data_IF_436162645317
#
_entry.id   IF_436162645317
#
_cell.length_a   1.000
_cell.length_b   1.000
_cell.length_c   1.000
_cell.angle_alpha   90.00
_cell.angle_beta   90.00
_cell.angle_gamma   90.00
#
_symmetry.space_group_name_H-M   'P 1'
#
loop_
_entity.id
_entity.type
_entity.pdbx_description
1 polymer ?
#
# COMPACT_ATOMS: atom_id res chain seq x y z
N UNK A 1 15.94 16.68 3.92
CA UNK A 1 16.06 15.31 3.67
C UNK A 1 14.76 14.95 4.79
N UNK A 2 13.43 14.43 4.78
CA UNK A 2 12.55 14.58 5.87
C UNK A 2 12.06 13.17 6.48
N UNK A 3 13.59 12.23 5.51
CA UNK A 3 13.27 10.52 5.96
C UNK A 3 13.51 9.90 7.03
N UNK A 4 15.00 10.56 7.23
CA UNK A 4 15.70 10.40 8.82
C UNK A 4 14.74 10.76 10.36
N UNK A 5 13.90 11.46 9.63
CA UNK A 5 12.93 12.20 10.83
C UNK A 5 11.91 11.33 10.88
N UNK A 6 11.21 10.61 10.00
CA UNK A 6 10.22 9.72 9.87
C UNK A 6 10.81 8.50 10.34
N UNK A 7 11.89 7.96 9.95
CA UNK A 7 12.39 6.64 10.18
C UNK A 7 12.57 6.66 12.45
N UNK A 8 12.71 7.88 12.51
CA UNK A 8 13.03 7.72 13.84
C UNK A 8 11.63 8.11 14.59
N UNK A 9 10.59 8.85 13.93
CA UNK A 9 9.28 9.20 14.63
C UNK A 9 8.66 8.20 14.56
N UNK A 10 8.36 7.14 14.08
CA UNK A 10 6.99 6.32 14.24
C UNK A 10 7.27 4.56 13.13
N UNK A 11 6.95 3.74 13.84
CA UNK A 11 7.09 2.48 13.06
C UNK A 11 5.97 1.91 12.43
N UNK A 12 5.27 2.65 12.22
CA UNK A 12 3.95 2.72 10.82
C UNK A 12 4.37 4.00 9.91
N UNK A 13 4.65 3.36 8.66
CA UNK A 13 4.99 4.19 7.85
C UNK A 13 4.09 4.46 6.59
N UNK A 14 3.30 4.95 5.97
CA UNK A 14 2.27 5.26 4.83
C UNK A 14 3.02 5.72 3.54
N UNK A 15 3.17 4.95 2.34
CA UNK A 15 3.22 5.28 0.99
C UNK A 15 2.48 5.87 0.19
N UNK A 16 2.46 6.83 -0.37
CA UNK A 16 1.65 7.50 -0.84
C UNK A 16 2.13 7.96 -2.07
N UNK A 17 2.81 7.81 -3.13
CA UNK A 17 4.16 8.33 -3.82
C UNK A 17 3.03 7.86 -5.30
N UNK A 18 3.06 8.75 -6.14
CA UNK A 18 2.60 9.20 -7.52
C UNK A 18 3.00 7.66 -8.23
N UNK A 19 2.20 6.81 -8.92
CA UNK A 19 2.57 5.68 -9.92
C UNK A 19 2.29 6.41 -11.78
N UNK A 20 3.26 7.30 -12.05
CA UNK A 20 2.64 7.61 -13.09
C UNK A 20 2.62 6.76 -14.15
N UNK A 21 2.12 6.78 -15.64
CA UNK A 21 2.50 6.30 -16.54
C UNK A 21 3.86 5.95 -17.15
N UNK A 22 4.67 4.92 -17.43
CA UNK A 22 5.42 5.42 -18.02
C UNK A 22 6.03 5.99 -19.68
N UNK A 23 6.80 6.73 -19.83
CA UNK A 23 6.69 7.44 -21.27
C UNK A 23 6.84 6.27 -22.41
N UNK A 24 5.58 6.42 -23.36
CA UNK A 24 6.05 5.13 -24.72
C UNK A 24 5.57 3.69 -24.45
N UNK A 25 4.68 3.70 -22.85
CA UNK A 25 4.46 2.34 -22.62
C UNK A 25 3.36 2.76 -21.86
N UNK A 26 2.36 1.40 -21.60
CA UNK A 26 0.71 1.61 -20.49
C UNK A 26 1.49 1.03 -19.08
N UNK A 27 2.81 1.13 -18.99
CA UNK A 27 3.15 0.23 -17.62
C UNK A 27 3.16 1.49 -16.44
N UNK A 28 2.72 1.47 -15.26
CA UNK A 28 2.77 2.20 -14.24
C UNK A 28 4.85 2.29 -14.06
N UNK A 29 4.71 3.42 -13.83
CA UNK A 29 5.97 3.78 -12.96
C UNK A 29 6.23 4.03 -11.61
N UNK A 30 7.22 2.15 -11.30
CA UNK A 30 7.35 2.29 -10.06
C UNK A 30 8.09 2.52 -9.19
N UNK A 31 9.55 2.86 -10.26
CA UNK A 31 10.85 3.62 -9.37
C UNK A 31 10.51 4.80 -7.99
N UNK A 32 9.51 5.58 -8.26
CA UNK A 32 9.42 6.37 -7.04
C UNK A 32 8.71 5.54 -5.65
N UNK A 33 8.27 4.41 -5.36
CA UNK A 33 7.68 3.48 -4.67
C UNK A 33 8.85 2.93 -4.29
N UNK A 34 9.58 2.34 -4.97
CA UNK A 34 11.28 1.59 -4.64
C UNK A 34 11.85 2.65 -4.25
N UNK A 35 11.82 3.79 -4.60
CA UNK A 35 13.07 4.81 -4.17
C UNK A 35 12.57 5.29 -2.56
N UNK A 36 11.76 5.00 -1.88
CA UNK A 36 10.62 5.14 -0.85
C UNK A 36 11.40 4.03 -0.18
N UNK A 37 11.66 2.97 -0.52
CA UNK A 37 11.99 1.92 0.31
C UNK A 37 13.52 1.64 0.38
N UNK A 38 14.74 2.23 -0.84
CA UNK A 38 15.60 2.11 -0.66
C UNK A 38 16.50 3.36 0.28
N UNK A 39 15.53 4.55 0.47
CA UNK A 39 15.93 5.40 1.36
C UNK A 39 15.48 5.19 2.48
N UNK A 40 14.20 4.81 3.09
CA UNK A 40 13.72 4.65 4.24
C UNK A 40 14.04 3.42 4.67
N UNK A 41 14.52 2.03 4.40
CA UNK A 41 14.95 0.59 5.13
C UNK A 41 15.94 0.88 5.64
N UNK A 42 17.42 1.68 5.02
CA UNK A 42 18.56 1.23 5.73
C UNK A 42 18.45 2.05 7.01
N UNK A 43 17.57 3.08 7.30
CA UNK A 43 17.78 3.96 8.54
C UNK A 43 16.67 3.33 9.48
N UNK A 44 15.78 2.69 9.39
CA UNK A 44 14.98 1.67 10.26
C UNK A 44 15.39 0.97 11.35
N UNK A 45 15.76 0.98 12.75
CA UNK A 45 15.42 0.28 13.70
C UNK A 45 14.23 -0.18 14.29
N UNK A 46 14.52 -1.58 15.00
CA UNK A 46 13.36 -2.30 14.96
C UNK A 46 12.19 -2.68 14.24
N UNK A 47 11.08 -2.82 14.97
CA UNK A 47 10.23 -3.39 14.47
C UNK A 47 8.94 -2.08 13.26
N UNK A 48 8.80 -2.50 12.25
CA UNK A 48 8.35 -1.72 11.28
C UNK A 48 7.04 -2.11 10.54
N UNK A 49 6.00 -1.79 10.08
CA UNK A 49 5.08 -1.90 9.12
C UNK A 49 4.74 -0.63 8.18
N UNK A 50 5.07 -1.03 6.68
CA UNK A 50 4.46 -0.08 5.66
C UNK A 50 3.20 -0.28 5.08
N UNK A 51 2.36 0.42 5.01
CA UNK A 51 1.02 0.38 4.05
C UNK A 51 1.72 1.12 2.51
N UNK A 52 1.71 -0.09 2.04
CA UNK A 52 1.53 0.69 0.13
C UNK A 52 0.33 0.93 0.01
N UNK A 53 0.00 2.36 -0.46
CA UNK A 53 -1.40 3.15 -0.96
C UNK A 53 -1.66 3.54 -2.42
N UNK A 54 -0.16 3.73 -3.19
CA UNK A 54 -0.41 3.87 -4.12
C UNK A 54 -0.92 2.82 -5.34
N UNK A 55 -1.59 3.43 -6.44
CA UNK A 55 -1.97 2.22 -7.34
C UNK A 55 -0.38 1.46 -8.09
N UNK A 56 -0.59 0.37 -7.88
CA UNK A 56 0.52 -0.43 -8.25
C UNK A 56 0.57 -1.81 -9.63
N UNK A 57 1.15 -2.00 -9.95
CA UNK A 57 1.05 -3.55 -10.91
C UNK A 57 1.02 -5.10 -9.71
N UNK A 58 0.76 -5.66 -10.29
CA UNK A 58 0.58 -7.22 -9.08
C UNK A 58 1.90 -7.92 -8.97
N UNK A 59 2.33 -7.84 -8.02
CA UNK A 59 3.45 -8.21 -7.39
C UNK A 59 4.45 -7.64 -6.76
N UNK A 60 3.94 -5.99 -7.04
CA UNK A 60 4.99 -4.79 -6.35
C UNK A 60 4.81 -5.23 -4.86
N UNK A 61 3.65 -5.45 -4.91
CA UNK A 61 3.95 -5.69 -2.75
C UNK A 61 5.47 -6.39 -2.26
N UNK A 62 5.02 -7.50 -2.99
CA UNK A 62 5.86 -8.72 -2.26
C UNK A 62 7.57 -8.51 -3.32
N UNK A 63 7.62 -8.34 -4.40
CA UNK A 63 8.81 -7.53 -4.90
C UNK A 63 9.30 -6.42 -3.73
N UNK A 64 8.93 -5.68 -3.25
CA UNK A 64 9.08 -4.36 -2.26
C UNK A 64 9.63 -5.26 -1.28
N UNK A 65 9.01 -6.35 -0.60
CA UNK A 65 8.97 -7.02 0.79
C UNK A 65 10.62 -7.78 0.02
N UNK A 66 10.80 -8.24 -0.67
CA UNK A 66 11.81 -8.84 -0.55
C UNK A 66 13.26 -7.90 -0.97
N UNK A 67 12.72 -6.96 -1.35
CA UNK A 67 13.83 -5.63 -1.42
C UNK A 67 14.18 -4.97 -0.23
N UNK A 68 13.06 -4.88 0.52
CA UNK A 68 13.56 -4.57 2.00
C UNK A 68 14.24 -5.30 3.08
N UNK A 69 13.91 -7.12 2.65
CA UNK A 69 14.77 -7.74 3.42
C UNK A 69 16.14 -8.10 2.93
N UNK A 70 16.39 -7.77 1.32
CA UNK A 70 17.66 -7.30 1.15
C UNK A 70 18.69 -6.02 1.91
N UNK A 71 17.97 -5.01 1.70
CA UNK A 71 18.29 -3.73 2.26
C UNK A 71 18.43 -4.14 3.67
N UNK A 72 18.02 -4.47 4.53
CA UNK A 72 18.21 -5.32 5.75
C UNK A 72 19.35 -6.02 5.96
N UNK A 73 19.62 -6.93 5.13
CA UNK A 73 20.44 -7.49 5.57
C UNK A 73 22.03 -6.95 4.61
N UNK A 74 21.57 -6.31 3.88
CA UNK A 74 23.08 -5.62 3.22
C UNK A 74 23.59 -4.10 4.29
N UNK A 75 22.65 -3.31 5.22
CA UNK A 75 23.38 -2.53 5.87
C UNK A 75 23.09 -3.44 7.33
N UNK A 76 23.19 -4.59 7.88
CA UNK A 76 23.49 -4.86 9.21
C UNK A 76 22.27 -4.67 9.92
N UNK A 77 21.11 -3.70 9.66
CA UNK A 77 20.61 -2.82 10.67
C UNK A 77 19.69 -4.09 11.56
N UNK A 78 18.84 -3.85 12.86
CA UNK A 78 18.45 -4.79 13.13
C UNK A 78 16.71 -4.36 13.41
N UNK A 79 16.37 -3.92 11.94
CA UNK A 79 14.73 -3.44 11.59
C UNK A 79 14.23 -5.25 11.02
N UNK A 80 12.88 -4.94 11.85
CA UNK A 80 12.30 -5.90 11.05
C UNK A 80 11.02 -5.19 10.13
N UNK A 81 11.11 -5.41 8.81
CA UNK A 81 9.92 -4.50 8.09
C UNK A 81 8.98 -5.59 7.39
N UNK A 82 7.88 -4.67 7.46
CA UNK A 82 6.36 -5.70 7.06
C UNK A 82 5.66 -5.34 5.81
N UNK A 83 6.06 -5.53 4.99
CA UNK A 83 5.32 -4.23 3.54
C UNK A 83 4.30 -5.61 3.52
N UNK A 84 2.91 -4.51 3.89
CA UNK A 84 1.27 -4.87 3.24
C UNK A 84 0.77 -3.41 2.40
N UNK A 85 -0.22 -4.00 1.89
CA UNK A 85 -1.08 -3.14 0.65
C UNK A 85 -2.29 -2.58 0.91
N UNK A 86 -2.49 -1.39 1.32
CA UNK A 86 -3.37 -1.03 1.75
C UNK A 86 -3.95 0.57 0.64
N UNK A 87 -4.63 -0.19 -0.56
CA UNK A 87 -5.28 0.81 -1.90
C UNK A 87 -6.12 1.74 -1.11
N UNK A 88 -6.18 3.05 -1.61
CA UNK A 88 -7.46 3.97 -1.77
C UNK A 88 -8.39 3.46 -2.65
N UNK A 89 -9.39 4.36 -2.30
CA UNK A 89 -10.86 4.73 -3.23
C UNK A 89 -11.44 6.03 -3.25
N UNK A 90 -10.61 6.69 -3.08
CA UNK A 90 -11.06 8.17 -3.00
C UNK A 90 -11.79 8.76 -4.41
N UNK A 91 -12.64 9.36 -4.19
CA UNK A 91 -13.16 9.84 -4.85
C UNK A 91 -12.87 11.62 -5.61
N UNK A 92 -12.26 11.84 -6.37
CA UNK A 92 -12.14 13.21 -6.78
C UNK A 92 -13.01 14.10 -6.11
N UNK A 93 -12.34 15.27 -5.43
CA UNK A 93 -13.21 16.23 -5.17
C UNK A 93 -13.68 15.83 -3.84
N UNK A 94 -13.70 14.48 -3.14
CA UNK A 94 -14.17 14.27 -2.07
C UNK A 94 -13.14 13.19 -0.85
N UNK A 95 -12.02 13.62 -1.63
CA UNK A 95 -10.90 12.63 -1.08
C UNK A 95 -10.93 12.70 0.66
N UNK A 96 -11.34 14.06 1.37
CA UNK A 96 -11.34 13.97 2.80
C UNK A 96 -12.68 13.72 3.76
N UNK A 97 -13.43 13.12 2.69
CA UNK A 97 -14.61 12.89 3.23
C UNK A 97 -14.40 11.50 3.29
N UNK A 98 -13.80 10.60 2.21
CA UNK A 98 -13.82 9.71 1.75
C UNK A 98 -12.44 8.67 2.55
N UNK A 99 -12.11 9.40 3.02
CA UNK A 99 -10.83 9.03 4.07
C UNK A 99 -11.44 9.21 5.21
N UNK A 100 -12.22 10.10 6.11
CA UNK A 100 -12.94 9.73 7.17
C UNK A 100 -14.03 8.87 7.18
N UNK A 101 -14.83 8.34 5.90
CA UNK A 101 -15.75 7.63 5.89
C UNK A 101 -15.54 6.63 4.84
N UNK A 102 -14.62 6.04 4.72
CA UNK A 102 -14.95 4.74 3.09
C UNK A 102 -15.32 4.20 3.20
N UNK A 103 -16.12 3.54 1.62
CA UNK A 103 -17.38 2.74 1.25
C UNK A 103 -16.36 1.42 1.81
N UNK A 104 -15.26 0.93 2.12
CA UNK A 104 -14.23 -0.08 2.73
C UNK A 104 -13.31 0.31 2.36
N UNK A 105 -12.69 -0.88 3.47
CA UNK A 105 -11.00 -0.70 3.52
C UNK A 105 -10.79 -1.78 3.00
N UNK A 106 -9.57 -2.04 2.04
CA UNK A 106 -8.33 -3.03 1.83
C UNK A 106 -7.32 -3.56 2.42
N UNK A 107 -7.06 -4.63 2.83
CA UNK A 107 -5.46 -4.80 3.53
C UNK A 107 -5.05 -6.07 2.41
N UNK A 108 -4.17 -6.22 2.08
CA UNK A 108 -3.68 -6.90 1.70
C UNK A 108 -2.34 -7.75 2.85
N UNK A 109 -2.45 -8.46 2.94
CA UNK A 109 -1.23 -9.31 3.72
C UNK A 109 0.15 -9.78 3.87
N UNK A 110 1.12 -10.47 3.98
CA UNK A 110 1.59 -12.06 3.94
C UNK A 110 0.90 -12.86 4.48
N UNK A 111 0.06 -12.86 5.44
CA UNK A 111 -0.39 -13.89 6.75
C UNK A 111 -1.95 -14.42 5.80
N UNK A 112 -2.19 -13.92 4.32
CA UNK A 112 -3.11 -14.31 3.64
C UNK A 112 -3.11 -14.94 2.54
N UNK A 113 -1.96 -15.25 2.00
CA UNK A 113 -1.14 -15.89 0.56
C UNK A 113 -1.36 -17.25 0.76
N UNK A 114 -0.98 -17.71 -0.33
CA UNK A 114 -0.68 -19.00 -0.65
C UNK A 114 0.26 -19.63 0.60
N UNK A 115 1.11 -19.00 0.82
CA UNK A 115 2.59 -19.51 1.39
C UNK A 115 2.45 -18.17 2.84
N UNK A 116 1.45 -18.45 3.87
CA UNK A 116 1.18 -17.70 5.12
C UNK A 116 2.58 -17.43 5.50
N UNK A 117 2.72 -16.15 5.93
CA UNK A 117 4.09 -15.43 6.99
C UNK A 117 2.93 -14.66 7.89
N UNK A 118 3.75 -14.93 9.38
CA UNK A 118 3.11 -13.96 10.42
C UNK A 118 2.93 -12.42 10.29
N UNK A 119 1.87 -11.78 10.53
CA UNK A 119 1.56 -10.19 10.03
C UNK A 119 0.91 -9.76 11.30
N UNK A 120 1.13 -8.55 10.98
CA UNK A 120 1.44 -7.47 12.27
C UNK A 120 0.16 -6.69 11.93
N UNK A 121 0.47 -6.12 10.70
CA UNK A 121 -0.06 -5.34 9.86
C UNK A 121 -2.05 -5.22 9.53
N UNK A 122 -2.01 -6.23 10.09
CA UNK A 122 -3.67 -6.38 10.06
C UNK A 122 -4.11 -5.66 12.04
N UNK A 123 -3.51 -6.17 12.54
CA UNK A 123 -4.08 -5.47 13.83
C UNK A 123 -3.88 -4.17 14.14
N UNK A 124 -2.62 -3.58 13.50
CA UNK A 124 -1.75 -2.36 13.07
C UNK A 124 -3.42 -1.65 12.87
N UNK A 125 -3.51 -2.03 11.21
CA UNK A 125 -4.97 -1.37 10.37
C UNK A 125 -6.01 -1.19 11.28
N UNK A 126 -6.35 -1.98 11.96
CA UNK A 126 -7.60 -2.34 12.71
C UNK A 126 -7.61 -0.86 13.63
N UNK A 127 -6.47 -0.71 14.05
CA UNK A 127 -6.35 0.58 15.30
C UNK A 127 -6.22 1.63 14.46
N UNK A 128 -5.69 1.69 13.57
CA UNK A 128 -5.63 3.12 12.56
C UNK A 128 -7.16 3.48 12.25
N UNK A 129 -7.71 2.58 11.78
CA UNK A 129 -8.87 2.61 11.11
C UNK A 129 -10.17 2.23 12.23
N UNK A 130 -9.71 2.32 13.34
CA UNK A 130 -11.46 2.21 14.70
C UNK A 130 -12.14 2.90 14.26
N UNK A 131 -11.51 4.28 13.63
CA UNK A 131 -13.26 5.10 13.84
C UNK A 131 -13.94 5.00 12.58
N UNK A 132 -13.60 4.73 11.26
CA UNK A 132 -14.45 3.64 10.44
C UNK A 132 -15.32 2.44 10.64
N UNK A 133 -14.37 1.77 11.56
CA UNK A 133 -14.57 0.64 11.57
C UNK A 133 -15.73 0.29 12.74
N UNK A 134 -15.92 1.41 13.85
CA UNK A 134 -17.31 1.48 14.53
C UNK A 134 -18.19 1.87 13.88
N UNK A 135 -18.11 2.46 12.58
CA UNK A 135 -19.24 2.83 12.09
C UNK A 135 -19.34 1.82 10.94
N UNK A 136 -19.26 0.45 11.34
CA UNK A 136 -19.70 -0.64 10.38
C UNK A 136 -19.18 -0.84 9.07
N UNK A 137 -17.93 0.26 9.06
CA UNK A 137 -17.12 0.47 7.20
C UNK A 137 -16.98 -1.38 6.98
N UNK A 138 -16.85 -1.81 5.94
CA UNK A 138 -16.24 -3.16 5.37
C UNK A 138 -14.68 -3.48 5.52
N UNK A 139 -14.06 -3.98 6.25
CA UNK A 139 -12.98 -3.83 6.00
C UNK A 139 -12.21 -5.87 5.82
N UNK A 140 -11.88 -5.62 4.58
CA UNK A 140 -11.58 -6.98 3.69
C UNK A 140 -10.18 -6.86 3.63
N UNK A 141 -9.48 -7.98 4.69
CA UNK A 141 -7.95 -8.82 4.62
C UNK A 141 -7.99 -10.06 3.37
N UNK A 142 -7.14 -9.63 2.60
CA UNK A 142 -6.54 -10.84 1.58
C UNK A 142 -5.11 -10.69 1.36
N UNK A 143 -4.54 -11.53 0.26
CA UNK A 143 -3.21 -11.59 -0.07
C UNK A 143 -3.07 -10.25 -0.64
N UNK A 144 -1.15 -9.61 -0.78
CA UNK A 144 -0.72 -8.70 -1.15
C UNK A 144 -1.47 -8.54 -2.99
N UNK A 145 -1.34 -9.65 -3.67
CA UNK A 145 -1.42 -9.82 -4.71
C UNK A 145 -3.05 -9.35 -5.22
N UNK A 146 -4.11 -9.87 -4.42
CA UNK A 146 -5.27 -9.30 -4.21
C UNK A 146 -5.47 -7.90 -4.20
N UNK A 147 -5.16 -7.81 -2.99
CA UNK A 147 -5.05 -6.34 -2.71
C UNK A 147 -5.04 -4.86 -4.03
N UNK A 148 -3.59 -5.64 -4.70
CA UNK A 148 -2.98 -4.57 -5.65
C UNK A 148 -4.14 -4.98 -6.90
N UNK A 149 -4.80 -6.16 -7.07
CA UNK A 149 -5.62 -6.39 -8.78
C UNK A 149 -6.87 -5.66 -7.84
N UNK A 150 -7.52 -5.59 -6.86
CA UNK A 150 -8.70 -4.86 -6.63
C UNK A 150 -8.76 -3.43 -7.33
N UNK A 151 -7.62 -2.50 -6.21
CA UNK A 151 -7.41 -1.00 -7.18
C UNK A 151 -7.36 -1.15 -8.45
N UNK A 152 -6.53 -1.78 -9.00
CA UNK A 152 -6.39 -1.66 -10.78
C UNK A 152 -7.74 -2.22 -11.21
N UNK A 153 -8.49 -3.24 -10.95
CA UNK A 153 -9.89 -3.48 -11.42
C UNK A 153 -10.84 -2.59 -11.34
N UNK A 154 -10.90 -1.99 -10.04
CA UNK A 154 -11.94 -0.85 -9.69
C UNK A 154 -11.96 0.24 -10.82
N UNK A 155 -10.01 0.65 -10.80
CA UNK A 155 -10.35 1.94 -11.86
C UNK A 155 -10.35 1.35 -13.45
N UNK A 156 -10.09 0.28 -14.15
CA UNK A 156 -10.36 -0.24 -15.13
C UNK A 156 -11.74 -0.31 -15.67
N UNK A 157 -12.67 -0.70 -14.72
CA UNK A 157 -14.21 -0.85 -14.53
C UNK A 157 -14.60 0.39 -14.77
N UNK A 158 -14.59 1.29 -13.99
CA UNK A 158 -15.18 3.15 -13.97
C UNK A 158 -14.75 3.57 -15.41
N UNK A 159 -13.16 3.19 -15.43
CA UNK A 159 -13.24 3.77 -17.16
C UNK A 159 -13.23 3.27 -18.10
N UNK A 160 -13.95 1.97 -18.17
CA UNK A 160 -15.02 1.39 -18.84
C UNK A 160 -16.24 1.71 -19.08
N UNK A 161 -16.99 1.74 -17.79
CA UNK A 161 -18.47 2.27 -17.72
C UNK A 161 -18.44 3.62 -17.74
N UNK A 162 -17.80 4.56 -18.10
CA UNK A 162 -17.63 6.53 -18.43
C UNK A 162 -17.59 5.89 -19.61
N UNK A 163 -16.83 5.22 -20.51
CA UNK A 163 -15.81 5.02 -22.15
C UNK A 163 -17.63 4.42 -22.19
N UNK A 164 -18.16 3.67 -22.11
CA UNK A 164 -19.30 3.07 -22.82
C UNK A 164 -20.31 4.49 -22.64
N UNK A 165 -20.78 4.79 -21.43
CA UNK A 165 -21.98 5.78 -21.30
C UNK A 165 -21.58 6.35 -22.35
N UNK A 166 -20.57 7.12 -22.92
CA UNK A 166 -20.21 8.40 -23.87
C UNK A 166 -20.33 7.72 -25.11
N UNK A 167 -20.09 6.61 -25.22
CA UNK A 167 -20.42 6.23 -26.49
C UNK A 167 -21.97 5.77 -26.98
N UNK A 168 -22.71 5.65 -26.10
CA UNK A 168 -24.02 5.60 -26.33
C UNK A 168 -24.83 7.01 -26.20
#
# INVERSE_FOLDING_TARGET
DALPISAAFANLHFIGVGTPQQRGSYAADTRYVEAVIEDLVPKLEGDHVIFGKSTVPVGTAAALQAKADALVAEHGNKATVEIAWNPEFLREGYAVKDTIEPDRIVLGTRGNGPDPQPSRAEGIAREVYAPPLAKDTPFIVTDLQTAELVKVSANAFLATKISFINAV
#
